data_IF_478577483312
#
_entry.id   IF_478577483312
#
_cell.length_a   1.000
_cell.length_b   1.000
_cell.length_c   1.000
_cell.angle_alpha   90.00
_cell.angle_beta   90.00
_cell.angle_gamma   90.00
#
_symmetry.space_group_name_H-M   'P 1'
#
loop_
_entity.id
_entity.type
_entity.pdbx_description
1 polymer ?
#
# COMPACT_ATOMS: atom_id res chain seq x y z
N UNK A 1 58.60 45.15 -45.86
CA UNK A 1 57.44 44.98 -47.55
C UNK A 1 56.54 45.15 -47.82
N UNK A 2 55.41 46.03 -47.26
CA UNK A 2 55.24 46.98 -48.83
C UNK A 2 54.99 46.05 -50.58
N UNK A 3 53.95 46.73 -51.12
CA UNK A 3 52.90 48.36 -51.04
C UNK A 3 51.64 47.72 -51.64
N UNK A 4 51.25 49.31 -50.81
CA UNK A 4 49.70 50.01 -52.05
C UNK A 4 48.47 49.02 -52.06
N UNK A 5 47.52 49.06 -51.32
CA UNK A 5 46.82 50.10 -50.88
C UNK A 5 46.17 51.66 -52.10
N UNK A 6 44.84 51.44 -51.89
CA UNK A 6 44.73 53.01 -52.62
C UNK A 6 42.77 53.04 -51.86
N UNK A 7 42.30 54.00 -51.91
CA UNK A 7 41.16 54.78 -51.20
C UNK A 7 40.08 55.76 -51.85
N UNK A 8 39.15 55.79 -51.93
CA UNK A 8 38.03 56.86 -52.36
C UNK A 8 36.77 56.33 -51.56
N UNK A 9 35.69 57.19 -51.19
CA UNK A 9 36.19 58.20 -50.11
C UNK A 9 34.73 59.43 -50.58
N UNK A 10 33.94 59.89 -49.37
CA UNK A 10 33.05 60.95 -49.70
C UNK A 10 31.32 60.70 -49.83
N UNK A 11 30.44 61.52 -49.07
CA UNK A 11 29.22 61.85 -49.18
C UNK A 11 28.06 61.61 -48.20
N UNK A 12 27.04 62.32 -47.48
CA UNK A 12 27.38 63.59 -47.23
C UNK A 12 26.85 64.77 -46.80
N UNK A 13 25.76 64.51 -46.23
CA UNK A 13 24.67 65.53 -45.68
C UNK A 13 23.16 64.97 -44.70
N UNK A 14 22.80 65.16 -43.53
CA UNK A 14 21.96 65.92 -43.28
C UNK A 14 20.80 66.66 -44.19
N UNK A 15 19.44 67.08 -43.62
CA UNK A 15 19.03 67.54 -42.13
C UNK A 15 17.92 66.88 -41.55
N UNK A 16 17.36 67.31 -40.59
CA UNK A 16 16.85 68.22 -39.76
C UNK A 16 16.42 67.71 -38.16
N UNK A 17 15.41 68.29 -37.70
CA UNK A 17 14.87 67.69 -36.77
C UNK A 17 13.23 68.14 -36.24
N UNK A 18 12.70 68.20 -34.83
CA UNK A 18 11.65 68.53 -34.55
C UNK A 18 10.84 67.34 -33.86
N UNK A 19 10.13 67.63 -31.97
CA UNK A 19 10.96 67.81 -31.16
C UNK A 19 9.79 67.64 -30.09
N UNK A 20 10.20 67.07 -28.66
CA UNK A 20 9.62 66.57 -27.75
C UNK A 20 9.74 65.60 -26.86
N UNK A 21 10.57 65.45 -25.68
CA UNK A 21 10.19 65.59 -24.26
C UNK A 21 9.97 64.53 -23.75
N UNK A 22 10.42 63.55 -23.08
CA UNK A 22 11.30 63.46 -21.75
C UNK A 22 10.26 63.12 -20.63
N UNK A 23 10.66 62.35 -19.55
CA UNK A 23 11.72 62.01 -19.06
C UNK A 23 11.71 60.58 -18.33
N UNK A 24 12.39 59.47 -18.07
CA UNK A 24 14.11 59.69 -18.45
C UNK A 24 14.74 58.75 -17.42
N UNK A 25 15.92 58.05 -17.51
CA UNK A 25 16.70 57.81 -16.41
C UNK A 25 16.53 56.10 -16.27
N UNK A 26 17.19 54.68 -15.76
CA UNK A 26 18.72 55.08 -16.05
C UNK A 26 18.96 53.51 -16.72
N UNK A 27 20.41 53.35 -17.14
CA UNK A 27 20.89 52.12 -17.75
C UNK A 27 21.79 51.74 -17.12
N UNK A 28 22.18 50.00 -17.51
CA UNK A 28 23.65 49.82 -17.33
C UNK A 28 23.41 48.96 -15.78
N UNK A 29 24.54 47.82 -15.42
CA UNK A 29 25.32 47.05 -16.35
C UNK A 29 25.29 45.73 -16.62
N UNK A 30 26.18 44.92 -17.37
CA UNK A 30 26.02 43.60 -17.49
C UNK A 30 27.48 42.39 -17.09
N UNK A 31 27.18 41.12 -16.52
CA UNK A 31 28.18 40.99 -15.35
C UNK A 31 27.66 40.58 -14.21
N UNK A 32 27.65 39.67 -13.24
CA UNK A 32 28.85 38.56 -13.54
C UNK A 32 27.87 36.93 -13.26
N UNK A 33 28.86 36.27 -13.70
CA UNK A 33 28.75 34.67 -13.32
C UNK A 33 28.99 34.20 -12.29
N UNK A 34 28.47 33.74 -11.27
CA UNK A 34 28.37 33.34 -9.95
C UNK A 34 27.67 31.88 -9.08
N UNK A 35 28.39 30.56 -9.13
CA UNK A 35 27.44 29.82 -8.49
C UNK A 35 27.56 29.61 -7.00
N UNK A 36 26.98 28.60 -6.20
CA UNK A 36 26.57 28.15 -4.84
C UNK A 36 25.56 29.10 -4.02
N UNK A 37 24.87 28.62 -2.74
CA UNK A 37 24.54 27.18 -2.67
C UNK A 37 23.48 27.35 -1.74
N UNK A 38 22.88 26.07 -1.09
CA UNK A 38 21.80 25.75 -0.64
C UNK A 38 21.43 26.70 0.73
N UNK A 39 19.84 26.71 1.12
CA UNK A 39 19.31 26.74 2.49
C UNK A 39 18.24 26.07 2.36
N UNK A 40 17.60 25.48 3.38
CA UNK A 40 16.55 24.19 3.34
C UNK A 40 15.29 24.87 3.65
N UNK A 41 14.20 24.16 3.54
CA UNK A 41 13.36 24.47 3.40
C UNK A 41 12.66 24.38 4.79
N UNK A 42 11.94 25.06 5.62
CA UNK A 42 11.71 24.79 6.86
C UNK A 42 10.24 24.93 7.76
N UNK A 43 9.17 24.37 7.77
CA UNK A 43 8.44 24.17 8.78
C UNK A 43 6.95 24.95 8.25
N UNK A 44 6.74 26.52 7.73
CA UNK A 44 5.59 26.98 7.46
C UNK A 44 4.78 26.60 6.47
N UNK A 45 5.20 25.89 5.92
CA UNK A 45 4.03 25.66 4.74
C UNK A 45 3.28 24.71 5.25
N UNK A 46 3.68 23.85 5.71
CA UNK A 46 2.85 22.38 6.68
C UNK A 46 1.31 23.09 7.34
N UNK A 47 1.73 24.20 8.05
CA UNK A 47 0.61 24.80 8.68
C UNK A 47 -0.13 25.58 7.93
N UNK A 48 0.34 25.87 6.69
CA UNK A 48 -0.57 26.95 5.63
C UNK A 48 -1.21 25.98 5.07
N UNK A 49 -0.68 24.42 5.05
CA UNK A 49 -2.08 23.54 4.20
C UNK A 49 -2.76 23.29 4.76
N UNK A 50 -2.56 22.64 6.65
CA UNK A 50 -3.41 22.52 7.75
C UNK A 50 -5.16 23.63 8.11
N UNK A 51 -4.35 24.84 7.59
CA UNK A 51 -5.64 25.92 7.47
C UNK A 51 -6.34 26.35 6.66
N UNK A 52 -5.81 25.31 5.35
CA UNK A 52 -6.88 25.60 4.34
C UNK A 52 -7.65 24.13 4.31
N UNK A 53 -6.99 23.27 4.65
CA UNK A 53 -8.14 22.15 5.13
C UNK A 53 -9.03 21.98 5.74
N UNK A 54 -8.83 22.70 6.94
CA UNK A 54 -10.01 22.93 7.89
C UNK A 54 -11.03 23.78 7.74
N UNK A 55 -10.51 24.46 6.52
CA UNK A 55 -11.69 25.58 5.86
C UNK A 55 -12.73 24.74 4.98
N UNK A 56 -12.33 23.99 4.21
CA UNK A 56 -13.32 23.18 3.53
C UNK A 56 -14.14 22.61 3.62
N UNK A 57 -13.78 21.76 4.94
CA UNK A 57 -14.21 20.53 5.73
C UNK A 57 -15.68 20.74 6.53
N UNK A 58 -15.95 22.20 6.67
CA UNK A 58 -17.31 23.23 7.48
C UNK A 58 -18.53 23.23 6.37
N UNK A 59 -18.47 23.15 5.07
CA UNK A 59 -19.11 22.98 4.08
C UNK A 59 -20.12 22.23 3.84
N UNK A 60 -19.55 20.74 3.70
CA UNK A 60 -20.36 19.72 3.19
C UNK A 60 -21.65 18.77 4.03
N UNK A 61 -21.82 19.61 5.81
CA UNK A 61 -22.63 18.86 5.97
C UNK A 61 -24.54 19.20 6.42
N UNK A 62 -24.80 19.52 4.85
CA UNK A 62 -26.11 19.55 4.46
C UNK A 62 -26.41 19.10 3.28
N UNK A 63 -27.56 17.74 3.56
CA UNK A 63 -28.48 17.00 2.82
C UNK A 63 -28.30 15.02 2.59
N UNK A 64 -29.11 14.24 3.67
CA UNK A 64 -29.27 12.88 3.17
C UNK A 64 -29.95 12.28 4.46
N UNK A 65 -32.10 12.42 4.51
CA UNK A 65 -32.31 11.79 5.36
C UNK A 65 -33.88 11.67 4.51
N UNK A 66 -34.13 10.21 4.23
CA UNK A 66 -35.67 9.60 4.03
C UNK A 66 -35.55 8.25 4.76
N UNK A 67 -36.77 8.51 5.36
CA UNK A 67 -37.38 7.01 6.74
C UNK A 67 -38.25 6.51 5.28
N UNK A 68 -38.32 4.90 5.63
CA UNK A 68 -39.37 4.33 4.65
C UNK A 68 -39.43 3.14 6.10
N UNK A 69 -40.84 2.72 5.76
CA UNK A 69 -41.15 1.83 7.05
C UNK A 69 -41.73 0.55 6.50
N UNK A 70 -41.92 -0.77 7.26
CA UNK A 70 -42.01 -2.20 6.36
C UNK A 70 -43.71 -2.18 6.48
N UNK A 71 -44.12 -3.24 5.48
CA UNK A 71 -45.45 -3.75 5.24
C UNK A 71 -45.23 -5.27 5.70
N UNK A 72 -46.06 -6.07 5.98
CA UNK A 72 -45.83 -7.13 6.27
C UNK A 72 -47.17 -8.01 5.57
N UNK A 73 -46.71 -9.51 4.91
CA UNK A 73 -47.90 -10.94 5.02
C UNK A 73 -46.76 -11.48 4.40
N UNK A 74 -46.87 -13.23 4.13
CA UNK A 74 -47.67 -14.24 4.88
C UNK A 74 -47.19 -15.32 5.26
N UNK A 75 -47.84 -16.41 6.82
CA UNK A 75 -47.27 -17.78 6.24
C UNK A 75 -48.14 -18.78 6.07
N UNK A 76 -47.79 -19.99 5.62
CA UNK A 76 -47.91 -20.85 5.38
C UNK A 76 -47.53 -22.62 5.73
N UNK A 77 -48.27 -23.12 6.73
CA UNK A 77 -47.91 -24.77 7.14
C UNK A 77 -48.44 -25.34 5.92
N UNK A 78 -47.63 -26.67 6.09
CA UNK A 78 -48.40 -27.93 5.53
C UNK A 78 -47.61 -28.79 6.08
N UNK A 79 -48.23 -29.81 6.76
CA UNK A 79 -47.70 -31.04 7.75
C UNK A 79 -47.27 -32.59 7.37
N UNK A 80 -46.78 -33.06 7.37
CA UNK A 80 -46.17 -34.53 7.59
C UNK A 80 -47.03 -35.90 7.75
N UNK A 81 -46.33 -36.74 6.59
CA UNK A 81 -46.33 -38.15 6.43
C UNK A 81 -47.32 -39.18 6.07
N UNK A 82 -47.24 -40.32 5.82
CA UNK A 82 -46.32 -41.17 6.57
C UNK A 82 -45.40 -42.18 6.26
N UNK A 83 -45.31 -43.41 6.70
CA UNK A 83 -44.16 -44.16 6.45
C UNK A 83 -44.97 -45.36 5.59
N UNK A 84 -43.87 -46.19 4.77
CA UNK A 84 -43.32 -47.68 4.28
C UNK A 84 -41.99 -48.25 4.63
N UNK A 85 -41.90 -49.12 5.13
CA UNK A 85 -40.87 -49.98 5.80
C UNK A 85 -40.74 -50.72 4.25
N UNK A 86 -39.34 -51.18 4.22
CA UNK A 86 -38.73 -52.42 3.23
C UNK A 86 -37.55 -53.30 4.44
N UNK A 87 -37.67 -54.23 4.47
CA UNK A 87 -37.33 -55.53 4.74
C UNK A 87 -35.65 -55.47 4.92
N UNK A 88 -35.15 -56.40 6.18
CA UNK A 88 -33.81 -56.64 6.43
C UNK A 88 -32.96 -57.85 5.29
N UNK A 89 -31.98 -57.85 5.31
CA UNK A 89 -31.23 -59.45 4.73
C UNK A 89 -30.41 -59.36 5.41
N UNK A 90 -30.04 -60.68 6.06
CA UNK A 90 -28.44 -61.20 6.23
C UNK A 90 -27.30 -62.29 5.67
N UNK A 91 -26.35 -61.48 5.94
CA UNK A 91 -25.08 -62.67 5.21
C UNK A 91 -24.10 -62.66 6.85
N UNK A 92 -23.49 -63.96 7.13
CA UNK A 92 -22.32 -64.18 7.77
C UNK A 92 -20.76 -64.16 6.31
N UNK A 93 -19.91 -64.37 7.05
CA UNK A 93 -18.90 -64.02 7.99
C UNK A 93 -17.69 -63.74 7.86
N UNK A 94 -16.49 -62.82 7.94
CA UNK A 94 -14.76 -62.40 8.09
C UNK A 94 -14.52 -62.14 9.04
N UNK A 95 -14.84 -62.18 10.16
CA UNK A 95 -14.60 -60.81 11.04
C UNK A 95 -13.51 -61.59 12.23
N UNK A 96 -12.34 -61.75 11.69
CA UNK A 96 -10.85 -61.30 11.78
C UNK A 96 -9.65 -61.07 12.00
N UNK A 97 -9.17 -60.61 10.93
CA UNK A 97 -8.51 -59.39 10.59
C UNK A 97 -8.39 -58.32 11.08
N UNK A 98 -9.48 -57.52 10.63
CA UNK A 98 -9.71 -55.66 10.68
C UNK A 98 -9.93 -55.28 12.26
N UNK A 99 -10.32 -55.97 12.83
CA UNK A 99 -10.48 -55.86 14.45
C UNK A 99 -9.26 -55.55 15.26
N UNK A 100 -8.45 -56.16 14.35
CA UNK A 100 -6.66 -56.79 15.08
C UNK A 100 -6.17 -54.91 14.59
N UNK A 101 -6.04 -54.86 13.31
CA UNK A 101 -5.79 -54.18 12.85
C UNK A 101 -6.34 -52.55 13.20
N UNK A 102 -7.34 -52.33 13.49
CA UNK A 102 -7.98 -51.41 14.16
C UNK A 102 -7.78 -50.94 15.72
N UNK A 103 -7.38 -52.13 16.77
CA UNK A 103 -6.80 -51.93 17.34
C UNK A 103 -5.65 -51.31 18.31
N UNK A 104 -4.65 -52.02 16.76
CA UNK A 104 -3.55 -51.45 16.83
C UNK A 104 -2.93 -50.31 16.80
N UNK A 105 -4.00 -49.72 15.23
CA UNK A 105 -4.47 -48.60 15.06
C UNK A 105 -4.74 -47.21 16.27
N UNK A 106 -5.66 -47.39 16.91
CA UNK A 106 -6.09 -46.56 17.70
C UNK A 106 -5.36 -46.81 18.90
N UNK A 107 -4.36 -47.64 19.58
CA UNK A 107 -3.13 -47.66 20.23
C UNK A 107 -1.99 -46.89 20.24
N UNK A 108 -1.88 -46.87 18.66
CA UNK A 108 -0.71 -45.85 18.24
C UNK A 108 -1.03 -44.75 18.37
N UNK A 109 -2.88 -43.93 18.39
CA UNK A 109 -2.83 -42.94 17.99
C UNK A 109 -3.16 -42.16 19.73
N UNK A 110 -2.71 -42.87 20.99
CA UNK A 110 -3.15 -42.69 21.94
C UNK A 110 -1.68 -41.80 22.95
N UNK A 111 -0.71 -41.04 22.05
CA UNK A 111 0.38 -41.03 22.42
C UNK A 111 0.08 -39.40 21.93
N UNK A 112 -0.74 -38.66 21.67
CA UNK A 112 -0.54 -37.00 21.96
C UNK A 112 -1.52 -36.10 22.13
N UNK A 113 -1.99 -35.94 23.53
CA UNK A 113 -3.20 -35.20 23.79
C UNK A 113 -2.29 -33.59 24.14
N UNK A 114 -2.35 -33.32 22.51
CA UNK A 114 -2.34 -32.20 21.89
C UNK A 114 -3.86 -31.92 22.01
N UNK A 115 -4.25 -30.68 22.36
CA UNK A 115 -5.95 -30.22 21.38
C UNK A 115 -5.77 -29.88 20.30
N UNK A 116 -6.69 -30.51 19.54
CA UNK A 116 -6.92 -29.90 18.06
C UNK A 116 -7.11 -28.71 18.10
N UNK A 117 -6.35 -27.61 17.46
CA UNK A 117 -6.49 -26.09 17.70
C UNK A 117 -7.76 -26.49 16.42
N UNK A 118 -8.79 -25.62 16.82
CA UNK A 118 -9.96 -25.53 15.67
C UNK A 118 -9.74 -24.36 14.78
N UNK A 119 -9.91 -25.09 14.37
CA UNK A 119 -9.66 -24.46 12.71
C UNK A 119 -11.28 -23.43 12.93
N UNK A 120 -11.10 -21.99 12.96
CA UNK A 120 -12.37 -21.24 12.98
C UNK A 120 -13.08 -21.17 11.44
N UNK A 121 -14.15 -21.03 11.25
CA UNK A 121 -14.74 -20.11 9.82
C UNK A 121 -15.22 -18.93 10.59
N UNK A 122 -13.84 -17.62 9.56
CA UNK A 122 -13.83 -16.46 9.63
C UNK A 122 -14.71 -15.95 9.10
N UNK A 123 -15.56 -16.75 8.46
CA UNK A 123 -17.07 -15.67 7.48
C UNK A 123 -18.25 -16.09 8.09
N UNK A 124 -18.57 -17.04 8.87
CA UNK A 124 -19.37 -17.22 9.42
C UNK A 124 -20.08 -15.72 10.40
N UNK A 125 -19.81 -14.58 10.40
CA UNK A 125 -20.37 -13.38 10.47
C UNK A 125 -20.95 -12.84 8.96
N UNK A 126 -20.42 -13.23 7.93
CA UNK A 126 -20.62 -12.43 6.63
C UNK A 126 -21.44 -13.25 5.44
N UNK A 127 -22.37 -14.11 6.52
CA UNK A 127 -23.13 -14.37 5.75
C UNK A 127 -24.39 -14.28 4.98
N UNK A 128 -24.58 -13.32 6.00
CA UNK A 128 -25.94 -11.91 5.39
C UNK A 128 -25.61 -11.17 4.90
N UNK A 129 -23.81 -10.83 4.49
CA UNK A 129 -23.55 -9.74 3.38
C UNK A 129 -23.39 -10.15 2.08
N UNK A 130 -23.92 -9.95 1.06
CA UNK A 130 -23.94 -10.14 -0.10
C UNK A 130 -22.64 -9.62 -0.59
N UNK A 131 -21.91 -8.35 0.11
CA UNK A 131 -20.69 -7.56 -0.48
C UNK A 131 -19.13 -8.13 -0.14
N UNK A 132 -19.89 -9.35 0.79
CA UNK A 132 -18.61 -10.07 1.75
C UNK A 132 -18.52 -11.18 0.36
N UNK A 133 -19.07 -11.17 -0.47
CA UNK A 133 -18.47 -12.45 -1.58
C UNK A 133 -18.25 -14.07 -0.90
N UNK A 134 -18.74 -14.58 0.11
CA UNK A 134 -18.67 -15.63 0.80
C UNK A 134 -18.56 -17.00 0.39
N UNK A 135 -19.07 -17.22 -0.91
CA UNK A 135 -19.15 -18.06 -1.62
C UNK A 135 -18.08 -18.44 -2.76
N UNK A 136 -17.24 -17.21 -3.04
CA UNK A 136 -16.42 -16.86 -4.30
C UNK A 136 -14.97 -17.00 -3.13
N UNK A 137 -14.82 -16.23 -1.80
CA UNK A 137 -14.03 -15.44 -1.17
C UNK A 137 -12.15 -16.41 -1.27
N UNK A 138 -12.93 -17.93 -1.09
CA UNK A 138 -11.84 -18.39 -0.74
C UNK A 138 -11.45 -19.17 -2.32
N UNK A 139 -12.27 -18.75 -3.57
CA UNK A 139 -11.24 -19.35 -4.45
C UNK A 139 -10.38 -17.66 -5.59
N UNK A 140 -11.55 -16.87 -5.05
CA UNK A 140 -10.28 -15.21 -5.24
C UNK A 140 -9.13 -15.48 -4.67
N UNK A 141 -9.33 -16.03 -2.75
CA UNK A 141 -7.92 -16.05 -2.26
C UNK A 141 -7.01 -16.69 -3.05
N UNK A 142 -7.28 -18.00 -3.48
CA UNK A 142 -6.45 -18.78 -4.51
C UNK A 142 -6.64 -18.23 -5.98
N UNK A 143 -6.74 -17.38 -6.32
CA UNK A 143 -6.75 -16.70 -7.56
C UNK A 143 -5.33 -15.57 -7.93
N UNK A 144 -5.68 -14.97 -6.11
CA UNK A 144 -4.38 -13.32 -5.58
C UNK A 144 -3.52 -14.06 -5.67
N UNK A 145 -3.32 -15.77 -5.22
CA UNK A 145 -1.77 -15.75 -4.58
C UNK A 145 -1.38 -16.74 -6.14
N UNK A 146 -2.53 -17.18 -6.82
CA UNK A 146 -1.89 -17.55 -8.53
C UNK A 146 -1.24 -16.66 -8.85
N UNK A 147 -1.65 -15.51 -9.06
CA UNK A 147 -1.64 -14.14 -10.24
C UNK A 147 -0.13 -13.06 -9.44
N UNK A 148 -0.08 -13.73 -7.96
CA UNK A 148 0.76 -12.53 -7.38
C UNK A 148 2.48 -12.36 -7.88
N UNK A 149 2.49 -13.63 -8.64
CA UNK A 149 4.18 -13.75 -9.18
C UNK A 149 4.01 -12.60 -10.54
N UNK A 150 2.69 -12.75 -11.60
CA UNK A 150 3.09 -12.45 -12.57
C UNK A 150 3.04 -10.78 -12.45
N UNK A 151 2.56 -9.93 -11.77
CA UNK A 151 2.87 -8.67 -11.69
C UNK A 151 3.47 -8.01 -10.59
N UNK A 152 4.65 -9.18 -10.15
CA UNK A 152 5.39 -8.71 -8.67
C UNK A 152 6.63 -7.88 -9.32
N UNK A 153 7.35 -6.88 -9.01
CA UNK A 153 7.93 -6.12 -9.56
C UNK A 153 9.31 -6.77 -9.55
N UNK A 154 10.27 -6.81 -10.88
CA UNK A 154 11.60 -7.52 -10.37
C UNK A 154 12.84 -6.38 -9.70
N UNK A 155 13.59 -7.18 -9.00
CA UNK A 155 14.43 -5.88 -8.70
C UNK A 155 15.48 -4.81 -9.57
N UNK A 156 15.03 -3.42 -9.56
CA UNK A 156 15.34 -3.01 -10.72
C UNK A 156 16.44 -1.45 -10.29
N UNK A 157 16.36 -1.53 -9.03
CA UNK A 157 18.02 -0.18 -8.58
C UNK A 157 18.90 -0.46 -9.24
N UNK A 158 19.17 -1.36 -9.58
CA UNK A 158 20.56 -1.46 -10.57
C UNK A 158 20.53 -1.01 -12.03
N UNK A 159 19.20 -0.83 -12.32
CA UNK A 159 18.33 -0.81 -13.89
C UNK A 159 18.51 0.86 -13.45
N UNK A 160 18.18 1.26 -12.31
CA UNK A 160 17.92 3.11 -12.43
C UNK A 160 19.45 3.80 -12.24
N UNK A 161 19.45 4.88 -12.55
CA UNK A 161 21.83 5.44 -12.84
C UNK A 161 20.89 6.72 -11.53
N UNK A 162 19.89 7.25 -11.71
CA UNK A 162 19.84 8.70 -10.68
C UNK A 162 18.76 8.07 -9.26
N UNK A 163 18.09 7.03 -9.38
CA UNK A 163 17.31 6.30 -8.40
C UNK A 163 17.81 5.55 -7.47
N UNK A 164 17.81 5.77 -6.03
CA UNK A 164 18.54 4.81 -5.11
C UNK A 164 17.43 4.32 -3.91
N UNK A 165 17.54 3.15 -3.67
CA UNK A 165 16.57 2.92 -2.49
C UNK A 165 15.84 3.54 -1.55
N UNK A 166 17.11 4.90 -1.07
CA UNK A 166 16.23 5.85 -0.44
C UNK A 166 15.78 6.83 -1.01
N UNK A 167 16.06 7.37 -2.33
CA UNK A 167 14.93 8.17 -3.65
C UNK A 167 13.37 7.00 -3.46
N UNK A 168 13.54 5.79 -3.25
CA UNK A 168 12.13 5.29 -3.29
C UNK A 168 11.51 5.19 -2.08
N UNK A 169 12.18 5.26 -0.76
CA UNK A 169 12.02 5.89 0.34
C UNK A 169 10.88 7.21 0.82
N UNK A 170 11.79 7.94 0.31
CA UNK A 170 11.93 9.67 0.51
C UNK A 170 10.10 9.94 -0.33
N UNK A 171 10.10 8.98 -1.77
CA UNK A 171 8.95 9.51 -2.59
C UNK A 171 7.86 8.39 -1.89
N UNK A 172 7.65 7.33 -1.33
CA UNK A 172 6.65 6.56 -0.88
C UNK A 172 5.95 7.14 0.75
N UNK A 173 7.31 7.78 1.44
CA UNK A 173 7.15 8.95 2.62
C UNK A 173 6.01 10.00 2.51
N UNK A 174 6.78 10.40 1.08
CA UNK A 174 5.96 11.90 0.84
C UNK A 174 4.54 11.21 0.50
N UNK A 175 4.33 10.51 -0.44
CA UNK A 175 2.76 10.03 -0.62
C UNK A 175 2.00 9.42 0.45
N UNK A 176 2.60 8.49 1.25
CA UNK A 176 1.84 8.08 2.16
C UNK A 176 1.07 9.62 3.14
N UNK A 177 1.95 10.53 3.33
CA UNK A 177 1.33 11.89 3.72
C UNK A 177 0.73 12.75 2.85
N UNK A 178 0.83 12.44 1.53
CA UNK A 178 -0.36 12.78 0.64
C UNK A 178 -1.58 12.25 0.94
N UNK A 179 -1.52 10.77 0.57
CA UNK A 179 -2.77 9.89 0.69
C UNK A 179 -3.45 9.96 2.41
N UNK A 180 -2.83 10.27 3.43
CA UNK A 180 -3.39 11.06 4.78
C UNK A 180 -4.20 11.95 4.70
N UNK A 181 -3.74 13.01 3.78
CA UNK A 181 -3.92 14.15 3.83
C UNK A 181 -5.51 14.46 2.98
N UNK A 182 -5.32 13.59 1.79
CA UNK A 182 -6.63 13.57 1.09
C UNK A 182 -7.76 12.53 1.27
N UNK A 183 -6.98 11.79 2.46
CA UNK A 183 -8.61 10.58 3.08
C UNK A 183 -8.87 9.89 2.06
N UNK A 184 -7.74 8.94 1.05
CA UNK A 184 -7.96 8.33 0.34
C UNK A 184 -8.22 6.97 0.94
N UNK A 185 -8.58 5.71 0.17
CA UNK A 185 -8.45 4.61 0.84
C UNK A 185 -7.15 3.86 0.81
N UNK A 186 -7.31 2.60 1.66
CA UNK A 186 -5.66 1.72 1.28
C UNK A 186 -5.19 1.45 0.40
N UNK A 187 -6.36 0.65 -0.27
CA UNK A 187 -5.95 0.02 -2.03
C UNK A 187 -5.71 1.11 -2.29
N UNK A 188 -6.07 2.37 -2.46
CA UNK A 188 -5.40 3.61 -3.28
C UNK A 188 -4.16 3.45 -3.41
N UNK A 189 -3.14 3.27 -1.78
CA UNK A 189 -1.84 3.92 -1.38
C UNK A 189 -0.93 2.25 -2.30
N UNK A 190 -1.61 1.44 -1.45
CA UNK A 190 -1.28 -0.19 -1.91
C UNK A 190 -1.27 -0.66 -2.88
N UNK A 191 -2.10 -0.06 -4.26
CA UNK A 191 -1.82 0.34 -6.22
C UNK A 191 -1.23 1.09 -6.38
N UNK A 192 -0.40 2.45 -5.83
CA UNK A 192 0.01 3.35 -5.67
C UNK A 192 1.28 3.02 -6.03
N UNK A 193 1.98 2.57 -5.26
CA UNK A 193 3.25 1.49 -5.17
C UNK A 193 3.66 0.69 -5.81
N UNK A 194 2.74 -0.43 -6.08
CA UNK A 194 2.49 -1.63 -7.01
C UNK A 194 2.84 -0.64 -8.08
N UNK A 195 2.14 0.04 -9.00
CA UNK A 195 2.01 1.18 -10.16
C UNK A 195 3.88 1.23 -10.35
N UNK A 196 3.98 2.17 -9.19
CA UNK A 196 5.63 2.88 -9.15
C UNK A 196 6.49 1.92 -9.51
N UNK A 197 7.01 0.79 -8.21
CA UNK A 197 7.89 -0.36 -8.27
C UNK A 197 7.52 -0.86 -9.69
N UNK A 198 6.58 -1.62 -10.76
CA UNK A 198 6.39 -1.86 -11.92
C UNK A 198 6.78 -1.13 -13.08
N UNK A 199 6.35 0.20 -12.99
CA UNK A 199 7.08 1.55 -13.42
C UNK A 199 8.02 1.63 -13.86
N UNK A 200 9.31 1.73 -12.69
CA UNK A 200 10.49 1.46 -12.62
C UNK A 200 11.27 0.25 -12.43
N UNK A 201 10.63 -1.08 -12.48
CA UNK A 201 11.17 -2.26 -13.66
C UNK A 201 11.41 -2.35 -14.90
N UNK A 202 10.25 -1.73 -15.59
CA UNK A 202 10.46 -1.27 -17.17
C UNK A 202 10.48 -0.16 -17.53
N UNK A 203 10.90 0.76 -17.22
CA UNK A 203 11.44 2.51 -17.47
C UNK A 203 12.12 3.10 -16.39
N UNK A 204 13.82 3.38 -16.92
CA UNK A 204 14.42 4.27 -16.33
C UNK A 204 14.02 5.64 -16.46
N UNK A 205 13.87 6.11 -15.01
CA UNK A 205 12.67 7.42 -14.87
C UNK A 205 14.37 8.43 -14.13
N UNK A 206 14.20 9.80 -14.75
CA UNK A 206 15.08 10.93 -13.85
C UNK A 206 15.20 10.68 -12.93
N UNK A 207 15.74 11.51 -11.61
CA UNK A 207 15.07 11.53 -10.14
C UNK A 207 14.80 13.17 -10.26
N UNK A 208 14.28 13.89 -11.24
CA UNK A 208 13.97 14.68 -11.23
C UNK A 208 11.71 14.33 -11.75
N UNK A 209 11.98 13.73 -12.46
CA UNK A 209 10.27 13.17 -12.65
C UNK A 209 9.88 12.28 -11.81
N UNK A 210 11.00 11.58 -10.57
CA UNK A 210 10.32 10.52 -9.91
C UNK A 210 8.79 11.03 -9.21
N UNK A 211 8.39 12.85 -8.47
CA UNK A 211 7.52 12.84 -7.80
C UNK A 211 6.53 12.58 -8.91
N UNK A 212 6.89 13.04 -10.09
CA UNK A 212 5.43 13.38 -11.31
C UNK A 212 5.24 11.83 -11.69
N UNK A 213 5.99 10.79 -11.80
CA UNK A 213 5.23 9.34 -11.89
C UNK A 213 4.46 9.11 -10.49
N UNK A 214 5.39 9.43 -9.04
CA UNK A 214 4.51 8.98 -8.27
C UNK A 214 2.52 9.49 -8.04
N UNK A 215 2.46 10.79 -7.95
CA UNK A 215 1.54 11.32 -8.47
C UNK A 215 0.49 11.37 -9.49
N UNK A 216 1.04 10.77 -10.18
CA UNK A 216 0.30 10.19 -11.45
C UNK A 216 -0.52 8.90 -11.62
N UNK A 217 1.13 7.63 -10.53
CA UNK A 217 0.31 6.78 -9.95
C UNK A 217 -0.88 7.12 -8.87
N UNK A 218 -0.85 7.72 -8.05
CA UNK A 218 -1.70 7.92 -7.47
C UNK A 218 -3.08 8.64 -8.24
N UNK A 219 -3.11 9.21 -9.03
CA UNK A 219 -4.31 9.32 -9.56
C UNK A 219 -5.32 8.31 -10.58
N UNK A 220 -4.00 7.05 -11.04
CA UNK A 220 -4.84 6.16 -12.07
C UNK A 220 -4.92 5.00 -10.55
N UNK A 221 -4.30 4.76 -9.51
CA UNK A 221 -5.30 4.20 -8.58
C UNK A 221 -6.20 4.86 -7.90
N UNK A 222 -6.41 6.22 -7.57
CA UNK A 222 -8.03 6.53 -7.20
C UNK A 222 -8.54 6.38 -8.32
N UNK A 223 -8.66 6.58 -9.52
CA UNK A 223 -9.28 6.07 -10.65
C UNK A 223 -9.69 4.95 -11.08
N UNK A 224 -9.47 4.29 -9.91
CA UNK A 224 -9.26 2.63 -9.98
C UNK A 224 -10.19 2.13 -8.49
N UNK A 225 -10.06 2.48 -7.55
CA UNK A 225 -10.34 2.17 -6.09
C UNK A 225 -11.55 3.08 -5.91
N UNK A 226 -11.35 4.22 -6.12
CA UNK A 226 -11.87 5.39 -5.17
C UNK A 226 -13.40 5.46 -5.76
N UNK A 227 -14.58 5.75 -5.21
CA UNK A 227 -16.16 6.06 -5.35
C UNK A 227 -15.64 7.78 -6.03
N UNK A 228 -15.28 8.35 -4.99
CA UNK A 228 -14.87 9.71 -5.64
C UNK A 228 -13.27 10.15 -6.05
N UNK A 229 -12.98 9.34 -7.26
CA UNK A 229 -11.65 9.58 -7.28
C UNK A 229 -10.80 10.88 -7.80
N UNK A 230 -9.55 11.20 -7.01
CA UNK A 230 -8.82 12.44 -7.09
C UNK A 230 -9.19 13.33 -8.46
N UNK A 231 -8.72 14.78 -8.38
CA UNK A 231 -8.78 15.89 -9.42
C UNK A 231 -7.51 15.93 -9.93
N UNK A 232 -6.51 16.15 -11.19
CA UNK A 232 -5.81 16.41 -11.25
C UNK A 232 -5.27 17.77 -10.90
N UNK A 233 -6.03 18.77 -11.06
CA UNK A 233 -5.97 20.40 -10.32
C UNK A 233 -5.82 20.34 -8.88
N UNK A 234 -6.33 18.90 -7.93
CA UNK A 234 -5.75 18.74 -6.67
C UNK A 234 -4.46 18.26 -6.74
N UNK A 235 -3.73 17.45 -7.38
CA UNK A 235 -2.47 17.20 -7.95
C UNK A 235 -1.82 18.18 -8.11
N UNK A 236 -1.86 18.98 -9.03
CA UNK A 236 -1.41 20.24 -9.56
C UNK A 236 -1.28 21.53 -8.14
N UNK A 237 -2.36 20.99 -7.17
CA UNK A 237 -2.24 22.33 -6.35
C UNK A 237 -1.10 21.84 -5.09
N UNK A 238 -0.36 20.58 -5.09
CA UNK A 238 0.42 19.83 -4.47
C UNK A 238 1.78 19.61 -5.18
N UNK A 239 2.02 19.68 -6.52
CA UNK A 239 3.00 19.98 -6.94
C UNK A 239 3.44 21.23 -7.59
N UNK A 240 4.71 20.88 -8.28
CA UNK A 240 5.05 22.13 -9.57
C UNK A 240 4.72 21.62 -10.72
N UNK A 241 4.04 20.84 -10.89
CA UNK A 241 3.91 20.16 -12.47
C UNK A 241 2.99 20.76 -13.13
N UNK A 242 2.32 20.87 -14.28
CA UNK A 242 1.47 21.36 -15.10
C UNK A 242 0.25 19.95 -14.74
N UNK A 243 -0.92 20.41 -15.47
CA UNK A 243 -2.05 19.55 -15.77
C UNK A 243 -1.67 18.77 -16.77
N UNK A 244 -1.07 19.17 -17.99
CA UNK A 244 -0.60 18.60 -18.78
C UNK A 244 0.66 17.39 -18.85
N UNK A 245 1.34 17.36 -17.73
CA UNK A 245 2.79 17.17 -17.39
C UNK A 245 2.24 15.74 -16.66
N UNK A 246 1.06 15.79 -16.05
CA UNK A 246 0.81 14.64 -15.19
C UNK A 246 -0.19 13.70 -16.24
N UNK A 247 -0.81 14.20 -17.19
CA UNK A 247 -1.88 13.61 -18.25
C UNK A 247 -1.01 12.44 -18.48
N UNK A 248 0.17 13.36 -19.64
CA UNK A 248 1.29 12.59 -20.11
C UNK A 248 2.02 11.55 -19.53
N UNK A 249 1.97 11.38 -18.00
CA UNK A 249 2.79 10.90 -17.27
C UNK A 249 1.97 9.88 -17.14
N UNK A 250 0.75 9.85 -16.60
CA UNK A 250 -0.70 8.90 -16.60
C UNK A 250 -0.47 8.04 -17.73
N UNK A 251 -0.83 8.68 -19.07
CA UNK A 251 -0.55 7.80 -20.64
C UNK A 251 0.64 7.07 -20.44
N UNK A 252 1.99 7.44 -20.20
CA UNK A 252 3.07 6.85 -20.39
C UNK A 252 3.09 5.41 -19.20
N UNK A 253 2.69 6.21 -18.33
CA UNK A 253 2.54 4.54 -17.04
C UNK A 253 1.72 3.56 -17.84
N UNK A 254 0.07 3.99 -18.24
CA UNK A 254 -0.83 3.24 -19.04
C UNK A 254 -0.17 2.12 -19.75
N UNK A 255 0.37 2.76 -20.49
CA UNK A 255 1.10 1.84 -22.33
C UNK A 255 2.14 1.73 -21.62
N UNK A 256 3.18 1.24 -20.39
CA UNK A 256 4.37 0.48 -19.86
C UNK A 256 3.42 -0.47 -19.30
N UNK A 257 2.67 -0.32 -18.94
CA UNK A 257 1.97 -1.10 -17.74
C UNK A 257 0.60 -2.27 -18.45
N UNK A 258 0.61 -2.03 -19.55
CA UNK A 258 -0.49 -2.47 -21.04
C UNK A 258 -1.93 -2.52 -20.06
N UNK A 259 -1.96 -1.25 -19.76
CA UNK A 259 -3.40 -0.97 -19.21
C UNK A 259 -3.34 -2.54 -17.76
N UNK A 260 -2.68 -3.09 -17.23
CA UNK A 260 -2.78 -3.82 -16.17
C UNK A 260 -2.83 -3.15 -14.90
N UNK A 261 -3.54 -2.76 -14.55
CA UNK A 261 -3.70 -2.07 -12.98
C UNK A 261 -4.52 -3.22 -12.22
N UNK A 262 -5.36 -4.38 -12.57
CA UNK A 262 -6.13 -5.41 -11.81
C UNK A 262 -4.85 -6.39 -11.19
N UNK A 263 -4.58 -6.22 -9.83
CA UNK A 263 -3.43 -6.96 -9.58
C UNK A 263 -3.55 -7.18 -7.59
N UNK A 264 -3.37 -8.69 -7.34
CA UNK A 264 -3.61 -8.82 -5.85
C UNK A 264 -2.22 -7.94 -5.24
N UNK A 265 -2.80 -6.91 -4.75
CA UNK A 265 -1.63 -6.14 -3.79
C UNK A 265 -1.64 -6.60 -2.08
N UNK A 266 -0.47 -5.95 -1.29
CA UNK A 266 -0.44 -6.48 -0.06
C UNK A 266 -1.72 -6.77 1.01
N UNK A 267 -2.55 -5.76 0.30
CA UNK A 267 -4.08 -5.07 1.43
C UNK A 267 -5.11 -6.21 1.26
N UNK A 268 -5.06 -6.85 0.07
CA UNK A 268 -5.95 -8.05 0.16
C UNK A 268 -5.91 -9.24 0.93
N UNK A 269 -4.27 -9.35 0.91
CA UNK A 269 -4.18 -10.62 2.09
C UNK A 269 -4.11 -10.20 3.73
N UNK A 270 -3.44 -9.04 3.49
CA UNK A 270 -3.67 -8.59 4.58
C UNK A 270 -4.90 -8.59 5.60
N UNK A 271 -6.00 -7.38 5.41
CA UNK A 271 -7.13 -7.76 5.42
C UNK A 271 -7.52 -9.14 5.72
N UNK A 272 -7.59 -10.12 4.84
CA UNK A 272 -7.68 -11.71 5.12
C UNK A 272 -7.76 -12.11 6.03
N UNK A 273 -6.26 -12.05 5.99
CA UNK A 273 -5.13 -12.78 7.04
C UNK A 273 -5.37 -12.10 8.72
N UNK A 274 -5.70 -10.95 8.83
CA UNK A 274 -6.54 -9.92 10.24
C UNK A 274 -7.56 -10.58 10.20
N UNK A 275 -8.47 -10.33 9.01
CA UNK A 275 -10.04 -11.91 10.17
C UNK A 275 -9.33 -13.40 9.87
N UNK A 276 -8.50 -14.27 9.50
CA UNK A 276 -8.25 -15.04 10.20
C UNK A 276 -7.24 -14.94 11.03
N UNK A 277 -7.34 -13.80 11.79
CA UNK A 277 -6.73 -13.79 13.09
C UNK A 277 -7.88 -13.84 14.38
N UNK A 278 -7.37 -13.15 15.39
CA UNK A 278 -8.71 -12.95 16.30
C UNK A 278 -9.05 -11.46 15.84
N UNK A 279 -10.12 -11.30 16.13
CA UNK A 279 -10.54 -9.71 15.76
C UNK A 279 -10.36 -8.65 16.78
N UNK A 280 -9.47 -8.21 16.78
CA UNK A 280 -8.55 -7.42 17.78
C UNK A 280 -8.26 -6.02 16.86
N UNK A 281 -8.81 -4.84 16.97
CA UNK A 281 -8.29 -3.54 16.55
C UNK A 281 -6.87 -2.97 16.99
N UNK A 282 -6.52 -3.82 17.93
CA UNK A 282 -4.75 -3.26 18.08
C UNK A 282 -3.77 -4.01 17.12
N UNK A 283 -4.58 -5.14 17.23
CA UNK A 283 -3.62 -6.04 16.33
C UNK A 283 -3.88 -5.91 14.56
N UNK A 284 -4.80 -5.20 13.91
CA UNK A 284 -5.41 -4.73 13.13
C UNK A 284 -4.36 -3.65 13.04
N UNK A 285 -4.50 -2.53 13.80
CA UNK A 285 -3.64 -1.28 13.77
C UNK A 285 -1.89 -1.98 13.25
N UNK A 286 -1.52 -2.85 14.07
CA UNK A 286 -0.42 -2.83 14.09
C UNK A 286 -0.11 -3.61 13.26
N UNK A 287 -0.44 -4.68 12.50
CA UNK A 287 -0.28 -5.71 11.26
C UNK A 287 -0.50 -4.63 10.03
N UNK A 288 -1.45 -3.65 10.23
CA UNK A 288 -0.92 -2.29 8.97
C UNK A 288 0.19 -1.26 8.84
N UNK A 289 0.26 -1.31 10.23
CA UNK A 289 1.74 -0.62 10.62
C UNK A 289 3.12 -0.87 10.18
N UNK A 290 3.14 -2.26 10.49
CA UNK A 290 4.24 -3.51 10.23
C UNK A 290 4.41 -3.29 8.19
N UNK A 291 2.93 -3.84 8.00
CA UNK A 291 2.56 -3.89 6.45
C UNK A 291 3.41 -2.81 5.37
N UNK A 292 2.35 -0.72 6.09
CA UNK A 292 2.90 -0.04 5.33
C UNK A 292 4.69 0.53 5.40
N UNK A 293 6.06 0.23 6.80
CA UNK A 293 6.95 0.14 6.71
C UNK A 293 7.33 -0.98 5.75
N UNK A 294 6.94 -2.35 5.37
CA UNK A 294 7.42 -3.28 4.33
C UNK A 294 7.48 -2.24 3.62
N UNK A 295 5.97 -1.74 3.20
CA UNK A 295 5.90 -1.38 1.94
C UNK A 295 6.83 0.08 1.34
N UNK A 296 7.28 0.82 2.31
CA UNK A 296 8.41 1.53 1.92
C UNK A 296 10.10 1.19 2.26
N UNK A 297 10.10 0.18 2.38
CA UNK A 297 11.63 -0.35 2.42
C UNK A 297 11.96 -1.30 1.00
N UNK A 298 12.60 -0.55 0.20
CA UNK A 298 13.22 -1.57 -0.79
C UNK A 298 13.29 -3.19 -0.56
N UNK A 299 13.92 -3.08 0.67
CA UNK A 299 14.52 -4.75 0.64
C UNK A 299 13.28 -5.51 0.91
N UNK A 300 12.04 -5.48 1.70
CA UNK A 300 10.49 -6.03 1.09
C UNK A 300 10.42 -6.53 -0.34
N UNK A 301 10.90 -5.98 -1.21
CA UNK A 301 9.98 -6.01 -2.65
C UNK A 301 10.65 -7.36 -3.44
N UNK A 302 11.56 -7.81 -2.65
CA UNK A 302 11.83 -10.07 -3.08
C UNK A 302 10.97 -10.76 -2.64
N UNK A 303 9.97 -10.21 -1.68
CA UNK A 303 8.85 -11.11 -1.26
C UNK A 303 6.99 -10.95 -1.63
N UNK A 304 6.47 -11.89 -2.07
CA UNK A 304 5.28 -12.07 -2.78
C UNK A 304 4.32 -11.36 -1.94
N UNK A 305 3.13 -10.04 -2.51
CA UNK A 305 2.19 -9.53 -1.41
C UNK A 305 1.61 -10.21 -0.18
N UNK A 306 1.52 -11.39 -0.52
CA UNK A 306 0.87 -12.84 0.75
C UNK A 306 1.78 -13.39 1.76
N UNK A 307 3.42 -13.02 1.14
CA UNK A 307 4.10 -13.35 2.19
C UNK A 307 4.11 -12.37 3.04
N UNK A 308 4.14 -11.03 2.80
CA UNK A 308 4.75 -9.14 3.55
C UNK A 308 3.21 -9.55 4.36
N UNK A 309 2.02 -9.63 3.50
CA UNK A 309 1.11 -9.73 4.48
C UNK A 309 0.73 -10.71 6.06
N UNK A 310 0.99 -12.04 5.38
CA UNK A 310 1.06 -13.11 6.10
C UNK A 310 2.11 -12.12 7.42
N UNK A 311 3.51 -11.93 7.15
CA UNK A 311 4.61 -11.76 7.77
C UNK A 311 4.34 -10.79 8.91
N UNK A 312 3.27 -9.65 8.26
CA UNK A 312 3.19 -8.56 9.08
C UNK A 312 2.00 -8.80 10.25
N UNK A 313 0.98 -9.67 9.84
CA UNK A 313 0.35 -10.51 10.58
C UNK A 313 0.70 -11.33 11.90
N UNK A 314 2.10 -12.14 11.18
CA UNK A 314 2.21 -12.63 12.44
C UNK A 314 3.87 -11.86 13.14
N UNK A 315 4.24 -10.80 12.78
CA UNK A 315 4.61 -9.97 13.30
C UNK A 315 3.86 -9.31 14.68
N UNK A 316 2.87 -8.75 14.30
CA UNK A 316 2.17 -8.07 15.05
C UNK A 316 2.09 -8.60 16.83
N UNK A 317 1.34 -10.13 15.68
CA UNK A 317 0.90 -11.36 16.67
C UNK A 317 1.78 -11.25 17.99
N UNK A 318 3.83 -11.00 17.35
CA UNK A 318 4.23 -11.71 17.82
C UNK A 318 4.37 -10.09 18.88
N UNK A 319 4.52 -8.46 18.63
CA UNK A 319 5.02 -7.65 19.33
C UNK A 319 3.48 -7.71 20.40
N UNK A 320 2.46 -8.03 19.97
CA UNK A 320 1.35 -7.74 20.96
C UNK A 320 1.04 -8.89 21.75
N UNK A 321 1.93 -9.95 21.88
CA UNK A 321 1.58 -11.34 22.63
C UNK A 321 1.09 -11.85 23.00
N UNK A 322 0.11 -12.13 21.08
CA UNK A 322 -1.09 -13.07 20.96
C UNK A 322 -1.08 -14.82 21.18
N UNK A 323 -1.11 -14.99 22.14
CA UNK A 323 -0.90 -16.79 22.32
C UNK A 323 -1.72 -17.33 21.44
N UNK A 324 -2.02 -18.64 20.75
CA UNK A 324 -0.78 -19.12 20.03
C UNK A 324 -0.03 -18.22 18.93
N UNK A 325 1.09 -17.91 18.91
CA UNK A 325 1.62 -16.90 17.85
C UNK A 325 1.25 -16.95 16.28
N UNK A 326 1.05 -18.12 16.15
CA UNK A 326 0.18 -18.83 14.77
C UNK A 326 -0.73 -19.97 15.36
N UNK A 327 -1.70 -19.85 14.39
CA UNK A 327 -2.83 -20.97 14.50
C UNK A 327 -2.98 -21.69 13.24
N UNK A 328 -3.67 -22.78 13.31
CA UNK A 328 -3.97 -23.73 12.77
C UNK A 328 -4.60 -22.93 11.30
N UNK A 329 -5.64 -21.94 12.26
CA UNK A 329 -6.71 -20.91 10.97
C UNK A 329 -5.56 -20.07 10.20
N UNK A 330 -5.03 -19.11 10.76
CA UNK A 330 -3.69 -18.86 10.47
C UNK A 330 -3.50 -19.26 9.09
N UNK A 331 -2.31 -20.61 9.75
CA UNK A 331 -1.63 -21.68 8.47
C UNK A 331 -2.57 -22.18 7.58
N UNK A 332 -3.97 -22.19 7.81
CA UNK A 332 -4.81 -22.07 6.70
C UNK A 332 -4.71 -21.52 5.45
N UNK A 333 -5.72 -20.31 5.60
CA UNK A 333 -5.76 -19.49 5.08
C UNK A 333 -4.80 -18.78 4.43
N UNK A 334 -3.60 -18.35 4.91
CA UNK A 334 -2.52 -17.84 4.66
C UNK A 334 -1.91 -18.94 3.92
N UNK A 335 -1.31 -20.22 4.05
CA UNK A 335 -0.88 -21.55 3.39
C UNK A 335 0.57 -21.38 3.96
N UNK A 336 1.29 -20.85 4.72
CA UNK A 336 2.45 -20.35 5.20
C UNK A 336 2.40 -21.21 6.62
N UNK A 337 3.27 -22.02 7.19
CA UNK A 337 4.02 -22.25 8.05
C UNK A 337 4.75 -20.95 8.97
N UNK A 338 4.57 -20.55 10.10
CA UNK A 338 5.68 -20.04 10.99
C UNK A 338 7.06 -20.11 10.40
N UNK A 339 7.43 -21.20 10.17
CA UNK A 339 8.75 -21.24 9.89
C UNK A 339 9.55 -20.41 8.52
N UNK A 340 8.35 -20.15 7.68
CA UNK A 340 8.54 -19.48 6.13
C UNK A 340 8.65 -18.51 6.52
N UNK A 341 7.74 -17.39 7.20
CA UNK A 341 7.47 -15.98 7.50
C UNK A 341 8.87 -15.84 8.37
N UNK A 342 9.67 -16.35 9.12
CA UNK A 342 10.35 -15.74 9.76
C UNK A 342 11.55 -15.03 9.39
N UNK A 343 11.87 -15.15 8.45
CA UNK A 343 12.64 -13.85 7.51
C UNK A 343 12.01 -12.62 7.13
N UNK A 344 11.12 -12.78 6.91
CA UNK A 344 10.19 -11.35 6.28
C UNK A 344 9.41 -11.09 7.87
N UNK A 345 9.09 -11.11 8.74
CA UNK A 345 8.39 -11.00 9.91
C UNK A 345 9.91 -10.17 10.74
N UNK A 346 10.80 -11.35 11.09
CA UNK A 346 12.28 -10.23 11.28
C UNK A 346 12.74 -9.02 10.50
N UNK A 347 12.57 -9.20 9.47
CA UNK A 347 12.80 -7.59 8.49
C UNK A 347 11.72 -6.31 8.69
N UNK A 348 10.21 -6.79 8.81
CA UNK A 348 9.38 -5.53 9.30
C UNK A 348 9.74 -5.30 10.70
N UNK A 349 9.73 -5.84 11.71
CA UNK A 349 10.44 -5.77 13.19
C UNK A 349 11.35 -4.79 12.88
N UNK A 350 12.52 -5.30 12.30
CA UNK A 350 13.94 -4.30 12.05
C UNK A 350 13.43 -2.97 12.07
N UNK A 351 12.29 -3.06 10.82
CA UNK A 351 12.11 -1.36 10.40
C UNK A 351 11.33 -0.61 11.66
N UNK A 352 10.38 -1.29 12.25
CA UNK A 352 9.37 -1.45 13.36
C UNK A 352 10.63 -0.56 14.47
N UNK A 353 11.95 -1.21 14.68
CA UNK A 353 12.90 -0.84 15.86
C UNK A 353 13.74 0.67 15.06
N UNK A 354 13.99 1.08 13.93
CA UNK A 354 13.70 1.90 13.33
C UNK A 354 13.32 3.28 13.05
N UNK A 355 11.83 2.89 13.08
CA UNK A 355 10.96 3.77 12.73
C UNK A 355 10.77 4.88 13.12
N UNK A 356 11.32 4.75 14.61
CA UNK A 356 11.13 5.61 15.41
C UNK A 356 12.34 6.93 15.38
N UNK A 357 13.38 6.62 14.89
CA UNK A 357 14.67 7.19 14.42
C UNK A 357 14.94 7.46 13.18
N UNK A 358 14.50 7.36 12.24
CA UNK A 358 15.01 7.39 10.70
C UNK A 358 14.46 8.78 10.32
N UNK A 359 15.21 9.43 9.28
CA UNK A 359 13.83 10.58 9.05
C UNK A 359 12.83 11.04 8.19
N UNK A 360 12.39 9.57 7.56
CA UNK A 360 11.56 9.44 6.78
C UNK A 360 9.97 8.67 7.98
N UNK A 361 9.70 9.40 8.95
CA UNK A 361 8.90 9.15 9.95
C UNK A 361 7.39 8.85 9.71
N UNK A 362 6.77 9.29 8.09
CA UNK A 362 5.21 8.99 7.99
C UNK A 362 4.49 8.27 8.68
N UNK A 363 4.74 6.64 8.46
CA UNK A 363 4.37 5.49 9.35
C UNK A 363 3.98 5.76 10.83
N UNK A 364 5.53 6.10 11.09
CA UNK A 364 5.43 6.20 12.33
C UNK A 364 4.70 6.90 13.30
N UNK A 365 4.16 8.14 12.44
CA UNK A 365 3.42 9.10 13.10
C UNK A 365 2.05 8.91 12.78
N UNK A 366 1.69 8.37 11.63
CA UNK A 366 0.59 8.18 11.56
C UNK A 366 -0.19 6.49 12.57
N UNK A 367 1.01 5.85 12.75
CA UNK A 367 0.31 4.77 13.66
C UNK A 367 0.67 5.52 15.45
N UNK A 368 1.43 6.53 15.40
CA UNK A 368 1.48 6.89 17.02
C UNK A 368 0.18 7.80 17.51
N UNK A 369 -0.77 7.94 16.59
CA UNK A 369 -1.92 8.31 16.73
C UNK A 369 -2.72 7.59 17.79
N UNK A 370 -3.63 8.01 19.01
CA UNK A 370 -4.21 7.65 19.96
C UNK A 370 -5.19 6.90 19.46
N UNK A 371 -5.85 7.25 18.40
CA UNK A 371 -7.35 6.53 17.60
C UNK A 371 -6.73 5.13 16.93
N UNK A 372 -5.35 4.76 16.54
CA UNK A 372 -4.84 3.70 16.34
C UNK A 372 -4.27 2.95 17.48
N UNK A 373 -4.49 3.46 18.36
CA UNK A 373 -4.15 2.72 19.92
C UNK A 373 -2.66 2.70 20.00
N UNK A 374 -2.03 4.02 19.56
CA UNK A 374 -0.41 4.26 19.05
C UNK A 374 0.47 3.64 18.99
N UNK A 375 0.23 1.99 18.66
CA UNK A 375 1.14 0.93 18.03
C UNK A 375 2.45 1.18 18.00
N UNK A 376 2.30 2.44 17.22
CA UNK A 376 4.08 2.58 16.68
C UNK A 376 4.86 3.27 17.84
N UNK A 377 4.53 3.10 19.36
CA UNK A 377 5.18 3.34 19.87
C UNK A 377 5.58 2.44 20.95
N UNK A 378 4.76 1.25 20.53
CA UNK A 378 5.19 -0.31 21.32
C UNK A 378 6.52 -0.72 21.34
N UNK A 379 6.82 -1.59 21.75
CA UNK A 379 8.40 -1.70 21.90
C UNK A 379 8.57 -3.03 20.77
N UNK A 380 9.08 -3.55 19.68
CA UNK A 380 9.25 -4.13 18.74
C UNK A 380 9.34 -5.71 19.34
N UNK A 381 8.80 -6.59 18.55
CA UNK A 381 9.36 -8.10 18.60
C UNK A 381 10.56 -8.68 19.12
N UNK A 382 10.59 -8.71 20.57
CA UNK A 382 11.93 -9.05 20.81
C UNK A 382 12.60 -10.08 20.42
N UNK A 383 11.86 -11.21 20.13
CA UNK A 383 12.08 -12.57 19.69
C UNK A 383 12.22 -12.72 18.30
N UNK A 384 11.64 -11.67 17.54
CA UNK A 384 12.14 -11.61 15.73
C UNK A 384 12.97 -10.26 16.50
N UNK A 385 13.94 -9.82 17.30
CA UNK A 385 15.13 -9.26 16.72
C UNK A 385 16.36 -10.01 16.26
N UNK A 386 17.17 -9.69 15.52
CA UNK A 386 18.87 -10.77 15.16
C UNK A 386 19.61 -10.63 17.25
N UNK A 387 19.51 -11.86 17.44
CA UNK A 387 20.54 -12.17 18.88
C UNK A 387 21.99 -10.50 18.31
N UNK A 388 21.81 -10.23 18.84
CA UNK A 388 23.09 -9.02 19.10
C UNK A 388 22.63 -7.56 19.39
N UNK A 389 21.36 -7.10 19.40
CA UNK A 389 21.64 -5.80 19.47
C UNK A 389 20.89 -5.16 20.90
N UNK A 390 21.35 -6.04 22.02
CA UNK A 390 21.57 -5.31 23.37
C UNK A 390 23.20 -5.40 23.72
N UNK A 391 23.59 -4.20 24.16
CA UNK A 391 24.98 -3.42 24.27
C UNK A 391 25.47 -2.54 23.26
N UNK A 392 25.79 -1.67 22.89
CA UNK A 392 26.59 -0.59 23.18
C UNK A 392 25.83 0.74 23.30
#
# INVERSE_FOLDING_TARGET
MASRGEAVVWGGKQQKKKKGIAVGRNRKILGDIGNLVNRPITRSFSAQILAKVQAAAKNNKKQASVKVKPKAEEVIDIEAGPDKEVQKNKNKESRASTSVLTARSNAACDITNKPREQIIDIDASDSDNELAAVEYIDDICKFYKLVENENHPHDYIDSQPEIDQRSRAILVNWLIDVHTNLDLSLETIYLTINIIDRFLAVKTVPRLEMQLVGISAMLMASKYEEIWTLEVDELVRLTDYTHEQVLVMEKTILNKLEWNLTVPTTFVFLVRFIKASVPDQELENMAHFLSELGMMHYATLKYFPSMVAASAVFAARCTLNKAPLWTETLKLHTGYSQGQLMDCARLLVSFHSMAGNGEEKVVYIKYSDPEKGAVAMLPPAKNLMPEGSDSQ
#
